data_IF_640759769547
#
_entry.id   IF_640759769547
#
_cell.length_a   1.000
_cell.length_b   1.000
_cell.length_c   1.000
_cell.angle_alpha   90.00
_cell.angle_beta   90.00
_cell.angle_gamma   90.00
#
_symmetry.space_group_name_H-M   'P 1'
#
loop_
_entity.id
_entity.type
_entity.pdbx_description
1 polymer ?
#
# COMPACT_ATOMS: atom_id res chain seq x y z
N UNK A 1 -5.39 14.00 14.47
CA UNK A 1 -4.53 12.89 15.80
C UNK A 1 -3.59 12.22 14.88
N UNK A 2 -2.13 12.67 15.41
CA UNK A 2 -0.80 12.39 15.11
C UNK A 2 -0.79 11.86 15.80
N UNK A 3 0.25 10.68 15.56
CA UNK A 3 0.58 9.17 16.45
C UNK A 3 2.37 9.30 16.09
N UNK A 4 3.19 8.61 16.71
CA UNK A 4 4.97 8.48 16.31
C UNK A 4 4.44 7.01 15.83
N UNK A 5 5.53 6.25 14.56
CA UNK A 5 5.46 5.35 14.80
C UNK A 5 5.43 4.13 15.23
N UNK A 6 5.04 3.05 15.32
CA UNK A 6 4.90 1.65 16.46
C UNK A 6 3.62 2.46 17.07
N UNK A 7 2.67 3.39 17.39
CA UNK A 7 1.96 3.47 17.95
C UNK A 7 0.81 2.51 18.45
N UNK A 8 0.59 2.14 19.43
CA UNK A 8 -0.34 1.17 20.35
C UNK A 8 -1.40 0.97 20.80
N UNK A 9 -1.89 2.13 21.39
CA UNK A 9 -2.93 2.82 22.28
C UNK A 9 -3.45 3.55 21.49
N UNK A 10 -4.51 2.83 20.87
CA UNK A 10 -5.71 3.55 20.26
C UNK A 10 -6.71 3.70 20.74
N UNK A 11 -7.16 3.39 22.13
CA UNK A 11 -8.49 3.35 23.08
C UNK A 11 -8.77 5.02 22.78
N UNK A 12 -8.24 5.65 23.30
CA UNK A 12 -8.76 7.04 23.21
C UNK A 12 -8.98 7.91 22.01
N UNK A 13 -8.25 7.36 20.82
CA UNK A 13 -8.63 8.16 19.87
C UNK A 13 -9.62 7.40 18.86
N UNK A 14 -9.92 6.11 18.93
CA UNK A 14 -10.92 5.44 18.74
C UNK A 14 -12.21 5.85 19.49
N UNK A 15 -12.51 5.77 20.30
CA UNK A 15 -13.33 6.52 21.66
C UNK A 15 -14.03 7.94 21.14
N UNK A 16 -12.89 8.52 20.80
CA UNK A 16 -13.09 9.91 19.87
C UNK A 16 -13.60 9.90 18.74
N UNK A 17 -13.20 9.11 17.80
CA UNK A 17 -14.01 8.91 16.50
C UNK A 17 -15.16 8.46 17.08
N UNK A 18 -15.33 7.46 17.84
CA UNK A 18 -17.10 7.18 17.71
C UNK A 18 -17.99 8.24 18.53
N UNK A 19 -17.12 8.91 19.39
CA UNK A 19 -18.22 9.80 19.79
C UNK A 19 -18.29 11.00 19.00
N UNK A 20 -17.17 11.63 18.22
CA UNK A 20 -17.55 12.05 16.21
C UNK A 20 -18.54 12.20 15.62
N UNK A 21 -18.94 10.60 15.64
CA UNK A 21 -20.11 9.88 15.07
C UNK A 21 -21.30 10.21 15.47
N UNK A 22 -21.19 9.76 17.23
CA UNK A 22 -22.98 9.94 17.90
C UNK A 22 -23.31 11.51 17.19
N UNK A 23 -22.79 12.37 16.26
CA UNK A 23 -23.56 13.30 16.12
C UNK A 23 -24.09 13.24 15.12
N UNK A 24 -24.66 12.12 14.89
CA UNK A 24 -25.95 12.47 14.01
C UNK A 24 -25.74 12.46 12.16
N UNK A 25 -24.18 12.84 11.86
CA UNK A 25 -23.71 13.02 10.70
C UNK A 25 -23.27 11.93 10.13
N UNK A 26 -23.50 11.62 8.89
CA UNK A 26 -22.69 10.63 8.19
C UNK A 26 -20.53 10.96 8.44
N UNK A 27 -20.49 9.63 9.14
CA UNK A 27 -18.91 9.90 9.16
C UNK A 27 -18.35 8.95 8.43
N UNK A 28 -16.97 9.38 8.26
CA UNK A 28 -15.70 8.58 7.92
C UNK A 28 -14.18 8.41 8.15
N UNK A 29 -13.24 7.49 8.27
CA UNK A 29 -12.52 7.87 8.90
C UNK A 29 -11.35 7.94 7.80
N UNK A 30 -10.20 9.03 7.37
CA UNK A 30 -9.27 8.92 6.49
C UNK A 30 -8.12 8.93 7.42
N UNK A 31 -7.15 7.42 7.22
CA UNK A 31 -6.13 6.92 7.43
C UNK A 31 -5.15 6.66 7.18
N UNK A 32 -4.14 7.93 7.58
CA UNK A 32 -2.64 7.51 7.09
C UNK A 32 -1.68 6.82 7.83
N UNK A 33 -2.19 6.17 8.76
CA UNK A 33 -1.48 5.37 9.76
C UNK A 33 -0.42 4.25 8.94
N UNK A 34 0.77 4.02 9.40
CA UNK A 34 1.66 3.36 8.71
C UNK A 34 2.53 2.11 9.56
N UNK A 35 2.62 1.14 8.89
CA UNK A 35 3.20 -0.40 8.94
C UNK A 35 2.51 -0.46 10.46
N UNK A 36 2.96 -1.53 10.99
CA UNK A 36 2.52 -2.24 12.36
C UNK A 36 1.81 -1.56 12.91
N UNK A 37 1.50 -0.39 13.16
CA UNK A 37 0.50 0.58 14.11
C UNK A 37 -0.78 0.73 13.63
N UNK A 38 -1.05 -0.15 12.34
CA UNK A 38 -2.58 -0.82 11.45
C UNK A 38 -2.70 -1.88 12.70
N UNK A 39 -2.59 -2.65 12.92
CA UNK A 39 -2.61 -3.47 13.46
C UNK A 39 -3.76 -3.22 14.84
N UNK A 40 -2.99 -3.24 15.92
CA UNK A 40 -3.75 -2.36 17.01
C UNK A 40 -4.82 -1.16 16.72
N UNK A 41 -4.72 -0.31 15.67
CA UNK A 41 -5.58 0.47 15.35
C UNK A 41 -6.89 -0.25 14.82
N UNK A 42 -6.81 -1.25 14.26
CA UNK A 42 -8.10 -2.09 13.72
C UNK A 42 -8.15 -2.74 14.70
N UNK A 43 -7.39 -3.63 14.86
CA UNK A 43 -8.02 -4.31 16.42
C UNK A 43 -8.78 -3.50 17.50
N UNK A 44 -8.88 -2.08 18.10
CA UNK A 44 -9.49 -1.38 18.63
C UNK A 44 -10.74 -0.92 18.12
N UNK A 45 -10.45 -0.41 16.63
CA UNK A 45 -11.98 -0.35 15.95
C UNK A 45 -13.13 -1.52 16.29
N UNK A 46 -12.37 -2.72 16.01
CA UNK A 46 -13.29 -4.17 16.73
C UNK A 46 -14.14 -4.13 18.09
N UNK A 47 -12.91 -4.13 18.78
CA UNK A 47 -13.49 -3.44 20.39
C UNK A 47 -14.07 -2.93 20.86
N UNK A 48 -14.20 -1.88 20.25
CA UNK A 48 -15.50 -0.39 20.08
C UNK A 48 -16.47 -0.84 19.40
N UNK A 49 -16.27 -2.01 18.91
CA UNK A 49 -18.10 -2.20 17.81
C UNK A 49 -17.80 -1.21 16.83
N UNK A 50 -17.18 -0.65 16.22
CA UNK A 50 -17.14 -0.07 15.26
C UNK A 50 -16.79 -1.02 13.74
N UNK A 51 -18.06 -0.74 12.96
CA UNK A 51 -18.13 -1.48 11.95
C UNK A 51 -17.92 -0.37 10.60
N UNK A 52 -18.05 -1.19 9.68
CA UNK A 52 -17.45 -0.31 8.31
C UNK A 52 -18.99 0.49 8.00
N UNK A 53 -20.33 -0.02 7.91
CA UNK A 53 -21.46 0.15 7.57
C UNK A 53 -21.86 1.47 8.19
N UNK A 54 -21.26 1.90 9.88
CA UNK A 54 -21.66 3.04 10.31
C UNK A 54 -20.62 4.12 10.43
N UNK A 55 -19.26 3.77 10.14
CA UNK A 55 -18.18 4.76 10.43
C UNK A 55 -16.65 3.39 9.52
N UNK A 56 -16.71 3.75 8.16
CA UNK A 56 -16.10 3.57 7.05
C UNK A 56 -14.73 3.74 7.16
N UNK A 57 -13.63 3.58 7.35
CA UNK A 57 -12.16 3.65 7.39
C UNK A 57 -11.80 3.64 5.83
N UNK A 58 -11.31 5.08 5.41
CA UNK A 58 -10.15 4.57 3.99
C UNK A 58 -8.76 4.49 4.46
N UNK A 59 -8.04 3.62 4.20
CA UNK A 59 -6.74 3.73 4.78
C UNK A 59 -5.64 4.14 3.43
N UNK A 60 -4.30 4.75 3.31
CA UNK A 60 -3.41 4.65 2.39
C UNK A 60 -2.41 3.93 2.00
N UNK A 61 -2.13 3.09 3.29
CA UNK A 61 -0.54 2.21 3.41
C UNK A 61 -1.48 0.92 4.34
N UNK A 62 -2.34 0.42 3.82
CA UNK A 62 -3.31 -1.01 4.34
C UNK A 62 -3.30 -2.01 3.36
N UNK A 63 -2.32 -2.94 3.10
CA UNK A 63 -2.90 -4.51 2.10
C UNK A 63 -2.73 -5.78 2.62
N UNK A 64 -2.27 -6.69 1.98
CA UNK A 64 -2.58 -7.70 2.37
C UNK A 64 -1.43 -8.48 3.94
N UNK A 65 -0.34 -7.67 4.06
CA UNK A 65 0.76 -7.98 5.21
C UNK A 65 0.15 -7.42 6.46
N UNK A 66 -0.15 -6.21 6.35
CA UNK A 66 -0.98 -5.56 7.67
C UNK A 66 -2.26 -6.54 7.88
N UNK A 67 -3.04 -7.22 7.19
CA UNK A 67 -3.91 -8.31 7.34
C UNK A 67 -3.91 -9.37 7.91
N UNK A 68 -2.63 -10.05 7.73
CA UNK A 68 -1.92 -11.36 7.62
C UNK A 68 -2.03 -11.87 9.44
N UNK A 69 -1.95 -10.78 10.36
CA UNK A 69 -2.10 -10.80 12.00
C UNK A 69 -3.10 -10.48 12.33
N UNK A 70 -4.37 -10.09 11.78
CA UNK A 70 -5.98 -10.03 12.12
C UNK A 70 -6.76 -10.87 11.87
N UNK A 71 -8.07 -10.68 13.07
CA UNK A 71 -8.71 -11.53 13.07
C UNK A 71 -9.90 -10.28 11.59
N UNK A 72 -9.73 -10.72 10.61
CA UNK A 72 -10.67 -9.63 9.53
C UNK A 72 -12.16 -9.24 9.36
N UNK A 73 -13.13 -10.54 10.09
CA UNK A 73 -14.15 -10.54 10.03
C UNK A 73 -14.79 -9.09 10.30
N UNK A 74 -14.05 -8.68 11.43
CA UNK A 74 -14.71 -7.23 11.49
C UNK A 74 -14.57 -5.90 10.98
N UNK A 75 -13.64 -6.35 9.99
CA UNK A 75 -12.95 -5.12 8.98
C UNK A 75 -13.58 -5.42 7.62
N UNK A 76 -14.58 -6.35 7.56
CA UNK A 76 -15.05 -6.00 6.14
C UNK A 76 -15.98 -4.99 5.58
N UNK A 77 -15.84 -4.10 4.39
CA UNK A 77 -16.14 -3.04 4.09
C UNK A 77 -15.44 -1.70 4.72
N UNK A 78 -14.42 -1.88 5.18
CA UNK A 78 -13.52 -1.14 5.29
C UNK A 78 -12.32 -0.83 3.98
N UNK A 79 -12.37 -0.09 3.35
CA UNK A 79 -11.85 0.51 2.24
C UNK A 79 -10.21 0.89 2.16
N UNK A 80 -9.12 0.77 1.48
CA UNK A 80 -8.15 0.73 1.20
C UNK A 80 -7.77 1.60 -0.27
N UNK A 81 -6.85 2.36 -0.22
CA UNK A 81 -6.71 3.29 -1.70
C UNK A 81 -4.91 2.98 -1.63
N UNK A 82 -4.37 1.85 -2.59
CA UNK A 82 -3.18 1.77 -3.10
C UNK A 82 -2.86 1.46 -4.26
N UNK A 83 -1.68 1.29 -4.77
CA UNK A 83 -0.94 1.55 -6.09
C UNK A 83 -0.83 0.00 -6.79
N UNK A 84 -0.95 -0.97 -5.39
CA UNK A 84 -0.93 -2.44 -5.98
C UNK A 84 -1.45 -3.03 -4.51
N UNK A 85 -1.75 -4.67 -4.62
CA UNK A 85 -2.36 -5.69 -4.22
C UNK A 85 -1.85 -7.10 -4.24
N UNK A 86 -1.41 -7.70 -3.84
CA UNK A 86 -0.87 -8.77 -4.31
C UNK A 86 -2.01 -9.75 -5.21
N UNK A 87 -3.59 -9.54 -4.48
CA UNK A 87 -4.36 -10.06 -5.57
C UNK A 87 -5.01 -9.67 -6.26
N UNK A 88 -4.55 -8.75 -7.54
CA UNK A 88 -4.40 -8.53 -8.74
C UNK A 88 -3.99 -9.37 -9.69
N UNK A 89 -5.06 -10.19 -10.53
CA UNK A 89 -4.66 -11.27 -10.82
C UNK A 89 -4.26 -10.55 -12.63
N UNK A 90 -2.93 -9.90 -12.88
CA UNK A 90 -2.34 -9.88 -13.80
C UNK A 90 -1.31 -11.05 -14.71
N UNK A 91 -0.87 -11.74 -15.75
CA UNK A 91 0.09 -12.45 -16.12
C UNK A 91 1.63 -12.10 -15.29
N UNK A 92 1.91 -10.53 -15.44
CA UNK A 92 2.82 -9.80 -14.77
C UNK A 92 2.83 -9.96 -13.21
N UNK A 93 1.88 -9.82 -12.34
CA UNK A 93 1.60 -10.37 -10.95
C UNK A 93 2.20 -11.42 -10.40
N UNK A 94 1.71 -12.44 -11.42
CA UNK A 94 1.63 -13.70 -11.33
C UNK A 94 2.47 -14.31 -11.35
N UNK A 95 3.68 -13.24 -12.58
CA UNK A 95 5.20 -13.84 -12.79
C UNK A 95 5.99 -13.22 -11.66
N UNK A 96 5.58 -12.45 -10.81
CA UNK A 96 6.26 -11.52 -10.03
C UNK A 96 6.17 -12.40 -9.01
N UNK A 97 5.08 -12.82 -8.54
CA UNK A 97 4.86 -13.26 -6.89
C UNK A 97 5.70 -14.75 -7.37
N UNK A 98 5.24 -15.31 -8.49
CA UNK A 98 6.16 -16.65 -8.72
C UNK A 98 7.40 -16.52 -8.52
N UNK A 99 8.20 -15.53 -8.84
CA UNK A 99 9.98 -15.14 -9.08
C UNK A 99 10.07 -15.20 -7.37
N UNK A 100 9.22 -13.92 -6.53
CA UNK A 100 9.42 -13.74 -5.50
C UNK A 100 8.85 -14.92 -4.45
N UNK A 101 8.34 -15.75 -4.28
CA UNK A 101 7.88 -17.06 -3.38
C UNK A 101 9.28 -17.94 -3.77
N UNK A 102 9.92 -18.21 -5.02
CA UNK A 102 10.93 -18.61 -4.90
C UNK A 102 12.50 -18.48 -4.85
N UNK A 103 12.51 -17.10 -4.80
CA UNK A 103 13.61 -16.55 -4.31
C UNK A 103 13.61 -16.74 -2.62
N UNK A 104 12.63 -16.34 -1.81
CA UNK A 104 12.80 -16.42 -0.38
C UNK A 104 12.19 -17.89 0.08
N UNK A 105 12.12 -18.90 -0.79
CA UNK A 105 11.84 -20.32 -0.27
C UNK A 105 10.67 -20.54 0.72
N UNK A 106 9.56 -19.70 0.16
CA UNK A 106 8.51 -19.15 1.41
C UNK A 106 7.36 -18.77 0.63
N UNK A 107 6.02 -19.51 0.39
CA UNK A 107 5.12 -19.26 -0.91
C UNK A 107 4.01 -19.02 0.20
N UNK A 108 4.00 -18.69 1.52
CA UNK A 108 2.64 -17.81 2.31
C UNK A 108 3.51 -16.28 2.86
N UNK A 109 4.69 -15.58 2.61
CA UNK A 109 4.99 -14.75 2.70
C UNK A 109 4.18 -13.66 1.49
N UNK A 110 3.19 -13.02 1.79
CA UNK A 110 2.59 -12.15 0.40
C UNK A 110 4.03 -10.57 -0.10
N UNK A 111 2.93 -10.40 -0.68
CA UNK A 111 4.00 -9.08 -1.62
C UNK A 111 2.98 -7.73 -1.48
N UNK A 112 3.88 -6.97 -1.35
CA UNK A 112 3.08 -5.15 -0.67
C UNK A 112 3.34 -4.15 -1.81
N UNK A 113 2.58 -3.14 -1.62
CA UNK A 113 2.96 -1.80 -2.65
C UNK A 113 4.32 -1.39 -2.78
N UNK A 114 5.12 -1.37 -1.47
CA UNK A 114 6.45 -0.57 -1.19
C UNK A 114 7.38 -1.66 -2.34
N UNK A 115 7.13 -2.78 -2.16
CA UNK A 115 7.92 -4.03 -2.77
C UNK A 115 7.95 -3.71 -4.62
N UNK A 116 6.75 -3.87 -4.96
CA UNK A 116 6.28 -3.94 -6.10
C UNK A 116 6.92 -2.57 -6.74
N UNK A 117 6.90 -1.30 -5.70
CA UNK A 117 7.44 0.17 -6.30
C UNK A 117 9.04 -0.40 -6.48
N UNK A 118 9.69 -0.88 -5.43
CA UNK A 118 10.56 -0.83 -5.41
C UNK A 118 11.08 -1.85 -6.38
N UNK A 119 10.53 -2.83 -7.07
CA UNK A 119 11.07 -3.94 -8.24
C UNK A 119 10.57 -3.03 -9.44
N UNK A 120 9.98 -2.13 -10.12
CA UNK A 120 9.84 -1.36 -11.32
C UNK A 120 11.15 -0.19 -11.18
N UNK A 121 11.42 0.36 -9.92
CA UNK A 121 11.61 1.65 -9.81
C UNK A 121 13.68 1.41 -10.10
N UNK A 122 13.97 -0.35 -9.32
CA UNK A 122 15.12 -1.00 -10.12
C UNK A 122 15.12 -1.52 -11.78
N UNK A 123 13.71 -1.83 -12.33
CA UNK A 123 13.89 -2.25 -13.08
C UNK A 123 14.56 -0.64 -14.32
N UNK A 124 13.40 0.34 -13.85
CA UNK A 124 13.98 1.36 -14.68
C UNK A 124 15.36 1.69 -14.78
N UNK A 125 15.69 1.77 -13.43
CA UNK A 125 17.26 2.33 -13.02
C UNK A 125 17.95 1.18 -13.82
N UNK A 126 17.99 0.00 -14.00
CA UNK A 126 18.88 -1.06 -14.94
C UNK A 126 19.01 -0.09 -16.24
N UNK A 127 17.47 -0.02 -16.59
CA UNK A 127 17.47 -0.12 -18.04
C UNK A 127 18.29 2.09 -18.47
N UNK A 128 18.09 2.65 -17.19
CA UNK A 128 18.42 4.06 -17.31
C UNK A 128 19.76 3.85 -17.85
N UNK A 129 20.62 3.01 -16.71
CA UNK A 129 22.35 2.80 -16.41
C UNK A 129 22.86 2.04 -18.12
N UNK A 130 21.71 1.32 -18.61
CA UNK A 130 22.30 1.10 -19.59
C UNK A 130 22.08 1.90 -21.14
N UNK A 131 21.29 2.71 -20.70
CA UNK A 131 20.99 3.46 -21.81
C UNK A 131 21.72 5.03 -21.69
N UNK A 132 22.24 5.28 -20.49
CA UNK A 132 23.39 6.32 -20.17
C UNK A 132 24.99 5.50 -20.33
N UNK A 133 25.02 4.23 -20.86
CA UNK A 133 26.20 3.70 -20.57
C UNK A 133 27.54 4.15 -19.63
N UNK A 134 26.92 4.50 -18.15
CA UNK A 134 27.70 4.85 -17.64
C UNK A 134 26.49 4.72 -15.69
N UNK A 135 27.31 4.89 -14.76
CA UNK A 135 26.55 4.95 -13.05
C UNK A 135 26.75 6.01 -12.30
N UNK A 136 27.13 7.69 -13.53
CA UNK A 136 26.99 8.57 -13.17
C UNK A 136 25.41 8.90 -12.61
N UNK A 137 25.21 9.50 -11.69
CA UNK A 137 24.25 9.95 -11.40
C UNK A 137 23.64 10.79 -11.76
N UNK A 138 24.31 11.90 -12.50
CA UNK A 138 23.09 13.27 -13.10
C UNK A 138 23.23 12.05 -14.64
N UNK A 139 24.00 12.00 -15.63
CA UNK A 139 23.51 11.03 -16.83
C UNK A 139 22.62 9.91 -16.64
N UNK A 140 22.79 9.11 -15.18
CA UNK A 140 21.58 7.81 -15.00
C UNK A 140 20.06 9.19 -14.33
N UNK A 141 20.48 9.56 -13.66
CA UNK A 141 18.94 10.89 -13.72
C UNK A 141 17.96 11.21 -14.82
N UNK A 142 19.22 11.77 -15.87
CA UNK A 142 18.83 12.28 -17.08
C UNK A 142 17.54 11.24 -17.95
N UNK A 143 19.18 10.16 -18.02
CA UNK A 143 18.09 8.72 -18.89
C UNK A 143 17.04 8.28 -18.29
N UNK A 144 17.18 8.85 -16.92
CA UNK A 144 14.94 7.97 -16.10
C UNK A 144 14.26 8.35 -16.47
N UNK A 145 14.47 9.81 -17.21
CA UNK A 145 13.07 10.59 -17.12
C UNK A 145 12.67 9.42 -18.63
N UNK A 146 10.95 9.52 -18.58
CA UNK A 146 10.61 8.98 -19.75
C UNK A 146 10.62 7.11 -19.84
N UNK A 147 11.27 6.96 -18.75
CA UNK A 147 11.50 5.27 -18.73
C UNK A 147 9.96 4.36 -18.71
N UNK A 148 9.94 3.33 -19.09
CA UNK A 148 8.67 2.89 -18.96
C UNK A 148 9.03 1.06 -19.16
N UNK A 149 7.78 0.77 -17.96
CA UNK A 149 7.92 -0.54 -17.76
C UNK A 149 6.61 -1.17 -17.01
N UNK A 150 6.23 -2.27 -17.45
CA UNK A 150 5.53 -2.90 -17.37
C UNK A 150 4.87 -3.11 -15.87
N UNK A 151 3.41 -2.01 -15.74
CA UNK A 151 2.92 -2.37 -13.98
C UNK A 151 2.44 -3.75 -13.73
N UNK A 152 2.68 -4.16 -12.83
CA UNK A 152 1.92 -5.37 -12.10
C UNK A 152 0.79 -5.38 -11.69
N UNK A 153 0.18 -4.02 -11.73
CA UNK A 153 -1.56 -4.10 -11.64
C UNK A 153 -2.24 -3.67 -13.81
N UNK A 154 -1.52 -4.67 -14.01
CA UNK A 154 -1.41 -3.34 -15.69
C UNK A 154 -1.07 -2.35 -16.36
N UNK A 155 -1.12 -2.15 -17.74
CA UNK A 155 -0.57 -1.33 -18.00
C UNK A 155 1.32 -1.09 -18.34
N UNK A 156 1.10 0.30 -18.56
CA UNK A 156 2.90 0.95 -18.15
C UNK A 156 3.02 1.60 -17.20
N UNK A 157 3.91 1.92 -16.25
CA UNK A 157 4.04 2.85 -15.07
C UNK A 157 5.67 3.38 -15.94
N UNK A 158 5.30 4.88 -15.58
CA UNK A 158 6.02 6.05 -16.65
C UNK A 158 6.56 6.75 -15.35
N UNK A 159 8.41 7.04 -15.29
CA UNK A 159 9.05 7.96 -15.11
C UNK A 159 8.85 9.32 -15.29
N UNK A 160 8.48 10.39 -14.62
CA UNK A 160 7.66 11.23 -15.10
C UNK A 160 9.40 12.74 -14.62
N UNK A 161 9.39 13.61 -15.09
CA UNK A 161 10.26 14.87 -15.25
C UNK A 161 10.42 15.13 -13.16
N UNK A 162 9.64 14.86 -12.53
CA UNK A 162 9.49 15.37 -11.25
C UNK A 162 9.73 14.16 -10.05
N UNK A 163 10.54 12.86 -10.97
CA UNK A 163 11.04 11.85 -10.59
C UNK A 163 9.44 10.68 -9.58
N UNK A 164 8.44 11.59 -9.95
CA UNK A 164 7.36 10.47 -9.33
C UNK A 164 6.99 9.70 -10.25
N UNK A 165 6.41 8.31 -10.25
CA UNK A 165 5.47 7.50 -11.47
C UNK A 165 4.09 7.55 -11.49
N UNK A 166 3.89 7.37 -12.83
CA UNK A 166 2.69 7.43 -13.37
C UNK A 166 2.08 6.38 -13.16
N UNK A 167 1.59 5.87 -12.37
CA UNK A 167 0.64 4.44 -12.16
C UNK A 167 -0.46 4.42 -11.37
N UNK A 168 -1.55 3.56 -11.78
CA UNK A 168 -2.83 3.81 -11.30
C UNK A 168 -3.20 3.87 -9.68
N UNK A 169 -3.85 4.31 -9.27
CA UNK A 169 -4.93 3.76 -8.19
C UNK A 169 -5.87 3.11 -8.04
N UNK A 170 -5.66 2.33 -6.79
CA UNK A 170 -6.47 1.35 -6.92
C UNK A 170 -7.54 1.08 -5.54
N UNK A 171 -8.84 0.74 -5.60
CA UNK A 171 -9.48 0.82 -3.91
C UNK A 171 -9.77 -0.87 -3.91
N UNK A 172 -9.28 -1.31 -2.67
CA UNK A 172 -9.55 -2.63 -2.25
C UNK A 172 -10.62 -2.57 -1.16
N UNK A 173 -11.27 -3.52 -1.00
CA UNK A 173 -12.23 -3.71 -0.15
C UNK A 173 -11.95 -4.99 0.90
#
# INVERSE_FOLDING_TARGET
NYTPFGHSDWQTIVSKVKKFASSGKKTAVVSTINGDANIPFYKELGNQGIKAEDIPVVAFSVGEEELAGLDTKPLVGHLTAWNYFMSIETPENTAFIKKWHAFIKNKKRVTNDPMEAHYIGFNMWAQAVKQAGTTNVDAVRQAMYGQKFKNLTGGVAVMNTNHHLSKPVLIGE
#
